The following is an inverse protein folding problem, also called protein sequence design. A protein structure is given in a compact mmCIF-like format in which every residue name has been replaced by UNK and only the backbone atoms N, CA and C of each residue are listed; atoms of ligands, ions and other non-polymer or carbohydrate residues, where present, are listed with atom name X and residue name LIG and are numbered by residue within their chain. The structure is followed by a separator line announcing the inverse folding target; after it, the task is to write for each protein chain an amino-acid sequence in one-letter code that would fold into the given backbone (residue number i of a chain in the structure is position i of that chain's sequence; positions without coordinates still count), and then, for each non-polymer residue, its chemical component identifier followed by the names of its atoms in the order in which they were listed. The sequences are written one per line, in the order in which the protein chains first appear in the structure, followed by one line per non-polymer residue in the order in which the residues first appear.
data_IF_554116515098
#
_entry.id   IF_554116515098
#
_cell.length_a   1.000
_cell.length_b   1.000
_cell.length_c   1.000
_cell.angle_alpha   90.00
_cell.angle_beta   90.00
_cell.angle_gamma   90.00
#
_symmetry.space_group_name_H-M   'P 1'
#
loop_
_entity.id
_entity.type
_entity.pdbx_description
1 polymer ?
#
# COMPACT_ATOMS: atom_id res chain seq x y z
N UNK A 1 -28.19 -30.56 -7.02
CA UNK A 1 -28.21 -29.09 -6.57
C UNK A 1 -26.46 -29.28 -6.15
N UNK A 2 -25.82 -29.74 -6.78
CA UNK A 2 -24.32 -29.50 -7.26
C UNK A 2 -24.03 -28.76 -8.17
N UNK A 3 -24.35 -27.53 -9.03
CA UNK A 3 -24.62 -26.58 -9.88
C UNK A 3 -24.28 -24.84 -9.28
N UNK A 4 -24.77 -24.66 -7.86
CA UNK A 4 -25.19 -23.71 -7.40
C UNK A 4 -23.36 -23.53 -6.88
N UNK A 5 -22.69 -24.32 -5.96
CA UNK A 5 -21.60 -24.51 -5.12
C UNK A 5 -20.32 -24.05 -5.76
N UNK A 6 -20.53 -24.64 -6.97
CA UNK A 6 -19.32 -24.82 -8.29
C UNK A 6 -19.53 -23.23 -8.60
N UNK A 7 -20.32 -22.67 -9.19
CA UNK A 7 -20.29 -21.05 -9.69
C UNK A 7 -19.84 -20.15 -8.58
N UNK A 8 -20.06 -20.08 -6.97
CA UNK A 8 -19.97 -19.61 -5.96
C UNK A 8 -18.18 -19.45 -5.83
N UNK A 9 -17.53 -20.79 -5.76
CA UNK A 9 -16.07 -20.85 -5.70
C UNK A 9 -15.42 -20.39 -6.59
N UNK A 10 -16.22 -20.19 -8.39
CA UNK A 10 -15.46 -19.50 -9.30
C UNK A 10 -15.64 -18.24 -9.31
N UNK A 11 -16.24 -17.41 -8.43
CA UNK A 11 -16.35 -16.05 -8.25
C UNK A 11 -15.62 -15.97 -7.30
N UNK A 12 -15.93 -16.41 -6.22
CA UNK A 12 -14.33 -16.29 -5.09
C UNK A 12 -13.13 -16.42 -5.64
N UNK A 13 -12.37 -17.39 -6.53
CA UNK A 13 -11.90 -17.39 -6.81
C UNK A 13 -11.11 -15.83 -8.05
N UNK A 14 -11.99 -16.03 -8.72
CA UNK A 14 -12.28 -14.61 -9.97
C UNK A 14 -11.94 -13.02 -8.43
N UNK A 15 -13.06 -13.20 -7.54
CA UNK A 15 -12.77 -11.60 -7.14
C UNK A 15 -11.35 -11.32 -6.17
N UNK A 16 -11.25 -12.85 -5.56
CA UNK A 16 -9.38 -12.88 -5.14
C UNK A 16 -8.52 -12.60 -6.20
N UNK A 17 -8.65 -13.00 -7.30
CA UNK A 17 -7.64 -12.82 -8.31
C UNK A 17 -7.82 -10.82 -8.65
N UNK A 18 -9.06 -10.68 -8.91
CA UNK A 18 -9.16 -8.97 -9.44
C UNK A 18 -8.87 -8.11 -7.68
N UNK A 19 -9.12 -8.31 -6.77
CA UNK A 19 -8.55 -8.09 -5.51
C UNK A 19 -6.99 -7.67 -5.67
N UNK A 20 -6.62 -9.13 -5.95
CA UNK A 20 -4.77 -9.04 -5.98
C UNK A 20 -4.41 -8.35 -7.23
N UNK A 21 -4.96 -8.38 -8.41
CA UNK A 21 -4.10 -7.05 -9.64
C UNK A 21 -5.10 -5.70 -9.00
N UNK A 22 -5.46 -5.33 -8.22
CA UNK A 22 -5.69 -4.01 -7.59
C UNK A 22 -7.06 -3.68 -8.52
N UNK A 23 -7.54 -4.78 -9.58
CA UNK A 23 -9.04 -4.57 -10.23
C UNK A 23 -10.72 -4.19 -9.56
N UNK A 24 -11.14 -3.64 -10.13
CA UNK A 24 -12.77 -3.47 -9.52
C UNK A 24 -12.76 -4.76 -9.41
N UNK A 25 -13.62 -5.29 -8.30
CA UNK A 25 -14.56 -6.50 -7.81
C UNK A 25 -15.31 -6.30 -6.72
N UNK A 26 -16.76 -7.39 -7.30
CA UNK A 26 -17.70 -7.52 -6.03
C UNK A 26 -17.01 -8.19 -4.87
N UNK A 27 -17.97 -7.61 -3.15
CA UNK A 27 -17.71 -7.69 -2.76
C UNK A 27 -18.69 -7.66 -1.42
N UNK A 28 -19.05 -8.11 -0.51
CA UNK A 28 -19.85 -8.14 0.28
C UNK A 28 -19.33 -6.72 1.46
N UNK A 29 -20.16 -5.72 1.70
CA UNK A 29 -20.22 -4.53 2.54
C UNK A 29 -21.39 -4.17 3.43
N UNK A 30 -21.03 -4.08 4.27
CA UNK A 30 -22.27 -3.57 5.55
C UNK A 30 -23.91 -5.05 5.01
N UNK A 31 -23.52 -6.11 5.19
CA UNK A 31 -24.04 -7.00 4.12
C UNK A 31 -24.87 -7.30 2.99
N UNK A 32 -24.42 -6.40 1.93
CA UNK A 32 -24.99 -5.87 0.71
C UNK A 32 -23.48 -6.16 0.11
N UNK A 33 -24.26 -6.74 -1.45
CA UNK A 33 -23.20 -6.71 -2.36
C UNK A 33 -22.53 -5.33 -3.19
N UNK A 34 -21.23 -4.94 -2.92
CA UNK A 34 -21.29 -3.81 -3.94
C UNK A 34 -19.59 -3.74 -4.26
N UNK A 35 -19.72 -3.12 -5.57
CA UNK A 35 -18.31 -3.23 -6.16
C UNK A 35 -17.39 -2.16 -5.58
N UNK A 36 -15.90 -2.78 -5.21
CA UNK A 36 -14.97 -2.49 -4.62
C UNK A 36 -13.70 -1.60 -6.00
N UNK A 37 -13.93 -0.37 -5.93
CA UNK A 37 -13.44 0.84 -6.54
C UNK A 37 -11.59 -0.02 -7.01
N UNK A 38 -11.35 0.00 -8.05
CA UNK A 38 -9.88 -0.16 -8.51
C UNK A 38 -8.41 0.36 -7.96
N UNK A 39 -7.74 0.05 -7.63
CA UNK A 39 -6.52 0.61 -7.09
C UNK A 39 -6.07 1.69 -8.28
N UNK A 40 -5.70 2.92 -7.76
CA UNK A 40 -5.13 3.48 -8.30
C UNK A 40 -4.14 4.73 -7.87
N UNK A 41 -3.07 4.97 -7.93
CA UNK A 41 -2.01 6.01 -7.98
C UNK A 41 -2.79 7.38 -7.50
N UNK A 42 -2.12 7.53 -6.10
CA UNK A 42 -3.18 9.20 -5.83
C UNK A 42 -2.03 10.47 -5.89
N UNK A 43 -2.32 11.45 -5.94
CA UNK A 43 -1.49 12.74 -5.84
C UNK A 43 -0.11 12.48 -4.83
N UNK A 44 1.33 12.80 -5.97
CA UNK A 44 2.37 12.88 -5.02
C UNK A 44 2.70 13.69 -4.03
N UNK A 45 3.39 13.55 -3.13
CA UNK A 45 3.37 14.29 -2.10
C UNK A 45 4.00 15.48 -2.49
N UNK A 46 3.21 16.73 -2.06
CA UNK A 46 3.94 18.30 -2.97
C UNK A 46 4.39 18.99 -1.21
N UNK A 47 4.43 18.36 -0.20
CA UNK A 47 4.76 19.33 0.69
C UNK A 47 6.49 19.88 0.63
N UNK A 48 6.06 21.44 0.66
CA UNK A 48 7.50 22.18 0.78
C UNK A 48 8.79 21.41 1.83
N UNK A 49 7.99 21.17 2.84
CA UNK A 49 8.66 20.24 4.21
C UNK A 49 9.36 19.02 3.74
N UNK A 50 8.79 18.13 2.85
CA UNK A 50 9.81 17.12 2.15
C UNK A 50 10.59 17.49 0.94
N UNK A 51 10.41 18.77 0.04
CA UNK A 51 10.42 19.09 -1.08
C UNK A 51 12.33 19.64 -0.53
N UNK A 52 12.54 20.27 0.66
CA UNK A 52 13.69 20.83 1.15
C UNK A 52 14.63 19.77 2.37
N UNK A 53 13.60 18.60 2.43
CA UNK A 53 14.27 17.56 3.08
C UNK A 53 15.62 16.79 2.78
N UNK A 54 16.95 16.75 3.74
CA UNK A 54 18.08 16.45 3.08
C UNK A 54 17.31 14.62 3.21
N UNK A 55 16.66 13.98 3.94
CA UNK A 55 16.19 12.56 4.38
C UNK A 55 15.15 12.44 3.80
N UNK A 56 14.33 13.08 3.37
CA UNK A 56 13.16 12.26 2.71
C UNK A 56 13.05 12.89 0.98
N UNK A 57 13.48 11.77 0.00
CA UNK A 57 13.51 11.64 -1.47
C UNK A 57 12.19 11.71 -2.15
N UNK A 58 11.05 12.47 -1.63
CA UNK A 58 10.09 12.56 -2.22
C UNK A 58 9.75 13.16 -3.49
N UNK A 59 10.97 14.26 -3.74
CA UNK A 59 10.79 15.12 -5.21
C UNK A 59 11.96 14.00 -6.28
N UNK A 60 12.59 13.19 -5.69
CA UNK A 60 13.14 12.19 -6.40
C UNK A 60 12.13 10.70 -7.30
N UNK A 61 10.49 11.33 -7.26
CA UNK A 61 9.77 10.05 -7.58
C UNK A 61 8.89 10.88 -8.42
N UNK A 62 9.33 10.99 -9.99
CA UNK A 62 8.79 11.45 -10.58
C UNK A 62 7.34 10.44 -10.77
N UNK A 63 6.24 11.24 -11.76
CA UNK A 63 4.72 10.47 -12.12
C UNK A 63 5.24 8.88 -12.71
N UNK A 64 5.83 9.42 -13.93
CA UNK A 64 6.70 7.86 -13.92
C UNK A 64 7.07 7.38 -13.26
N UNK A 65 7.99 7.89 -12.68
CA UNK A 65 9.10 6.55 -11.96
C UNK A 65 8.04 5.44 -10.53
N UNK A 66 6.86 6.54 -10.05
CA UNK A 66 5.94 6.26 -9.29
C UNK A 66 4.76 5.24 -10.01
N UNK A 67 4.67 5.28 -11.29
CA UNK A 67 3.84 4.75 -12.40
C UNK A 67 4.50 3.16 -12.47
N UNK A 68 5.71 3.05 -12.56
CA UNK A 68 6.55 1.75 -13.10
C UNK A 68 6.71 1.14 -11.62
N UNK A 69 6.62 1.90 -10.48
CA UNK A 69 6.63 1.11 -8.87
C UNK A 69 5.35 0.67 -8.89
N UNK A 70 4.51 1.33 -9.03
CA UNK A 70 2.59 1.10 -8.93
C UNK A 70 2.17 -0.10 -9.62
N UNK A 71 3.21 0.00 -10.61
CA UNK A 71 2.11 -1.30 -11.67
C UNK A 71 3.20 -2.06 -11.50
N UNK A 72 4.74 -2.28 -11.62
CA UNK A 72 5.41 -3.72 -10.78
C UNK A 72 4.87 -3.93 -9.44
N UNK A 73 4.52 -3.06 -8.58
CA UNK A 73 3.58 -3.90 -7.52
C UNK A 73 2.39 -4.39 -7.51
N UNK A 74 1.10 -4.00 -8.28
CA UNK A 74 -0.04 -4.75 -8.91
C UNK A 74 0.02 -5.70 -9.33
N UNK A 75 1.24 -5.91 -10.42
CA UNK A 75 1.51 -7.03 -10.88
C UNK A 75 1.76 -8.77 -10.02
N UNK A 76 3.11 -8.27 -9.23
CA UNK A 76 2.87 -9.61 -7.75
C UNK A 76 1.83 -10.52 -7.21
N UNK A 77 2.17 -10.98 -6.83
CA UNK A 77 1.27 -11.99 -5.65
C UNK A 77 0.95 -11.66 -4.45
N UNK A 78 0.11 -12.27 -3.55
CA UNK A 78 0.01 -11.54 -2.06
C UNK A 78 1.32 -11.54 -1.13
N UNK A 79 1.83 -12.89 -1.26
CA UNK A 79 3.51 -13.06 -0.48
C UNK A 79 4.27 -12.32 -0.73
N UNK A 80 4.43 -11.79 -2.09
CA UNK A 80 5.40 -10.49 -2.66
C UNK A 80 5.15 -9.47 -2.73
N UNK A 81 3.84 -9.30 -2.56
CA UNK A 81 3.01 -7.70 -1.91
C UNK A 81 4.00 -7.46 -0.63
N UNK A 82 3.20 -8.46 0.09
CA UNK A 82 3.64 -8.36 1.74
C UNK A 82 5.28 -8.38 1.89
N UNK A 83 6.09 -9.12 1.41
CA UNK A 83 7.19 -8.70 1.59
C UNK A 83 8.36 -7.64 1.04
N UNK A 84 7.24 -7.08 -0.05
CA UNK A 84 7.90 -6.25 -0.86
C UNK A 84 7.43 -4.82 0.37
N UNK A 85 6.20 -4.88 0.89
CA UNK A 85 6.10 -3.81 1.54
C UNK A 85 6.91 -3.72 3.22
N UNK A 86 7.01 -4.89 3.49
CA UNK A 86 7.73 -5.01 4.97
C UNK A 86 9.22 -4.86 4.37
N UNK A 87 10.00 -5.09 3.59
CA UNK A 87 11.37 -4.63 2.83
C UNK A 87 11.58 -3.01 2.74
N UNK A 88 10.39 -2.59 3.00
CA UNK A 88 10.12 -0.94 2.46
C UNK A 88 9.94 -0.09 3.82
N UNK A 89 9.44 -0.54 4.77
CA UNK A 89 9.20 -0.02 6.24
C UNK A 89 9.97 -0.19 7.07
N UNK A 90 10.49 0.81 8.13
CA UNK A 90 11.20 -0.01 9.26
C UNK A 90 10.57 0.99 10.12
N UNK A 91 10.63 -0.03 11.67
CA UNK A 91 9.97 0.42 12.93
C UNK A 91 10.90 0.40 13.82
N UNK A 92 10.76 1.76 14.21
CA UNK A 92 12.01 2.25 15.59
C UNK A 92 10.41 2.07 16.67
N UNK A 93 11.05 1.30 17.84
CA UNK A 93 9.88 1.54 18.94
C UNK A 93 10.28 3.22 19.36
N UNK A 94 9.18 3.21 19.93
CA UNK A 94 9.03 4.68 20.36
C UNK A 94 9.74 4.71 22.24
N UNK A 95 11.02 5.76 21.89
CA UNK A 95 11.70 5.78 22.83
C UNK A 95 11.54 6.84 24.19
N UNK A 96 10.03 7.26 23.75
CA UNK A 96 9.88 7.96 25.46
C UNK A 96 8.35 7.86 25.19
N UNK A 97 7.46 7.57 26.45
CA UNK A 97 6.28 7.17 26.37
C UNK A 97 6.02 9.03 27.02
N UNK A 98 5.67 9.88 26.59
CA UNK A 98 4.63 11.37 27.01
C UNK A 98 3.64 11.18 28.02
N UNK A 99 3.04 10.21 27.71
CA UNK A 99 1.45 9.92 28.06
C UNK A 99 1.04 8.43 28.94
N UNK A 100 1.18 8.09 29.71
CA UNK A 100 0.43 6.50 30.24
C UNK A 100 -0.68 6.28 29.10
N UNK A 101 -0.61 4.86 28.52
CA UNK A 101 -1.05 4.30 27.94
C UNK A 101 -1.31 5.31 26.45
N UNK A 102 -0.16 5.16 25.74
CA UNK A 102 0.10 6.17 24.16
C UNK A 102 -0.33 4.84 23.25
N UNK A 103 -1.21 5.08 22.74
CA UNK A 103 -2.11 3.88 21.82
C UNK A 103 -1.11 3.88 20.40
N UNK A 104 0.25 4.86 20.61
CA UNK A 104 1.15 4.74 19.74
C UNK A 104 2.39 3.90 20.18
N UNK A 105 3.05 2.72 19.74
CA UNK A 105 3.63 2.04 20.33
C UNK A 105 5.60 2.59 19.23
N UNK A 106 5.31 2.60 17.61
CA UNK A 106 6.43 2.42 16.89
C UNK A 106 6.28 3.64 16.17
N UNK A 107 7.51 4.46 15.64
CA UNK A 107 7.46 5.20 14.24
C UNK A 107 7.83 4.28 13.51
N UNK A 108 7.21 4.45 11.75
CA UNK A 108 7.50 4.25 10.88
C UNK A 108 8.12 5.11 9.72
N UNK A 109 9.04 4.38 9.50
CA UNK A 109 10.07 5.30 8.47
C UNK A 109 9.35 4.47 6.71
N UNK A 110 9.24 5.05 5.88
CA UNK A 110 8.79 4.66 4.62
C UNK A 110 9.71 4.69 3.48
N UNK A 111 9.75 3.62 2.50
CA UNK A 111 11.14 3.88 1.50
C UNK A 111 10.23 3.48 0.07
N UNK A 112 10.76 4.39 -0.86
CA UNK A 112 10.36 3.67 -1.74
C UNK A 112 11.95 3.43 -2.81
N UNK A 113 11.95 1.85 -3.60
CA UNK A 113 12.79 1.55 -4.28
C UNK A 113 12.77 2.53 -5.47
N UNK A 114 14.19 3.45 -6.02
CA UNK A 114 14.55 3.84 -7.50
C UNK A 114 15.98 3.05 -8.16
N UNK A 115 15.77 2.25 -9.04
CA UNK A 115 17.13 1.86 -9.72
C UNK A 115 17.79 0.21 -8.28
N UNK A 116 18.66 0.46 -7.84
CA UNK A 116 19.16 -0.39 -6.93
C UNK A 116 19.13 0.24 -5.39
N UNK A 117 18.49 1.81 -5.29
CA UNK A 117 18.42 2.43 -3.85
C UNK A 117 17.28 2.49 -3.54
N UNK A 118 17.77 2.33 -2.04
CA UNK A 118 16.28 2.47 -1.12
C UNK A 118 16.26 3.57 -0.38
N UNK A 119 15.57 5.14 -1.31
CA UNK A 119 15.16 5.94 -0.61
C UNK A 119 14.03 6.13 0.00
N UNK A 120 14.65 7.02 1.72
CA UNK A 120 13.45 7.47 1.90
C UNK A 120 12.42 8.19 1.69
N UNK A 121 11.26 8.08 1.80
CA UNK A 121 9.74 8.86 1.98
C UNK A 121 8.83 9.49 2.67
N UNK A 122 8.02 10.26 2.79
CA UNK A 122 6.66 10.32 3.61
C UNK A 122 5.75 9.33 3.04
N UNK A 123 5.02 9.36 4.35
CA UNK A 123 3.64 8.23 4.58
C UNK A 123 2.83 8.29 3.26
N UNK A 124 2.58 10.07 2.95
CA UNK A 124 2.14 9.86 2.11
C UNK A 124 2.46 9.98 0.47
N UNK A 125 3.01 9.82 0.30
CA UNK A 125 4.11 9.73 -1.01
C UNK A 125 4.19 8.15 -1.10
N UNK A 126 4.63 6.96 -0.15
CA UNK A 126 4.45 5.71 -0.29
C UNK A 126 3.08 5.22 -0.21
N UNK A 127 2.38 5.76 0.17
CA UNK A 127 0.76 5.14 0.14
C UNK A 127 -0.03 5.63 -1.06
N UNK A 128 0.52 6.83 -1.57
CA UNK A 128 0.14 7.29 -2.89
C UNK A 128 0.38 7.01 -3.85
N UNK A 129 1.88 6.37 -3.87
CA UNK A 129 2.26 5.57 -4.77
C UNK A 129 2.07 4.17 -5.41
N UNK A 130 1.75 3.57 -4.05
CA UNK A 130 1.84 2.04 -4.16
C UNK A 130 -0.31 2.00 -4.26
N UNK A 131 -1.07 3.22 -3.68
CA UNK A 131 -2.49 3.31 -4.04
C UNK A 131 -2.83 2.45 -2.52
N UNK A 132 -2.01 2.05 -1.26
CA UNK A 132 -2.63 1.44 -0.26
C UNK A 132 -3.41 2.20 0.56
N UNK A 133 -4.00 1.96 1.70
CA UNK A 133 -4.37 2.23 3.09
C UNK A 133 -3.17 1.91 4.17
N UNK A 134 -3.39 2.58 5.02
CA UNK A 134 -2.75 2.79 6.14
C UNK A 134 -2.84 1.24 6.91
N UNK A 135 -3.80 0.84 6.52
CA UNK A 135 -4.27 -0.47 7.47
C UNK A 135 -3.84 -1.96 6.69
N UNK A 136 -3.16 -1.18 5.60
CA UNK A 136 -2.47 -2.59 4.93
C UNK A 136 -1.09 -2.57 5.17
N UNK A 137 -0.35 -1.72 6.33
CA UNK A 137 0.80 -0.77 6.10
C UNK A 137 1.42 -1.39 7.45
N UNK A 138 1.53 -2.32 7.84
CA UNK A 138 1.79 -2.81 9.50
C UNK A 138 3.15 -3.58 9.95
N UNK A 139 3.28 -2.52 10.80
CA UNK A 139 4.44 -3.40 11.69
C UNK A 139 3.56 -4.08 12.93
#
# INVERSE_FOLDING_TARGET
TRNANNTTKNVRVNNQQKRMAGQKYQGLSKGNMSYRKPRKMKDACKSKFCEKSSIRFCSHFTEDTRKEIFDSFWIMSWDEKKLYVTNLIECSKTQRVTVENSKRSNTKYYFLKRNTNRMQVCRQMFLSTLGLSEKMVRC
#
